data_IF_050275720164
#
_entry.id   IF_050275720164
#
_cell.length_a   1.000
_cell.length_b   1.000
_cell.length_c   1.000
_cell.angle_alpha   90.00
_cell.angle_beta   90.00
_cell.angle_gamma   90.00
#
_symmetry.space_group_name_H-M   'P 1'
#
loop_
_entity.id
_entity.type
_entity.pdbx_description
1 polymer ?
#
# COMPACT_ATOMS: atom_id res chain seq x y z
N UNK A 1 -9.16 -26.87 12.02
CA UNK A 1 -10.31 -27.21 11.55
C UNK A 1 -10.20 -26.83 10.01
N UNK A 2 -10.69 -28.11 9.17
CA UNK A 2 -11.10 -27.98 7.88
C UNK A 2 -12.52 -27.98 7.56
N UNK A 3 -13.03 -27.12 6.67
CA UNK A 3 -14.47 -27.81 6.51
C UNK A 3 -14.32 -27.80 4.94
N UNK A 4 -15.16 -28.65 4.08
CA UNK A 4 -14.98 -29.21 3.19
C UNK A 4 -14.51 -30.39 3.08
N UNK A 5 -14.18 -30.66 1.39
CA UNK A 5 -13.32 -32.07 1.07
C UNK A 5 -11.67 -31.92 1.39
N UNK A 6 -10.83 -32.59 1.71
CA UNK A 6 -9.47 -32.35 2.39
C UNK A 6 -8.53 -32.99 0.91
N UNK A 7 -9.67 -33.48 -0.24
CA UNK A 7 -8.36 -33.41 -1.42
C UNK A 7 -8.67 -31.97 -2.19
N UNK A 8 -9.26 -31.06 -1.99
CA UNK A 8 -9.96 -29.97 -2.45
C UNK A 8 -8.99 -28.70 -1.59
N UNK A 9 -8.81 -29.18 -0.44
CA UNK A 9 -7.68 -28.64 0.56
C UNK A 9 -6.22 -28.64 0.25
N UNK A 10 -6.09 -29.84 0.11
CA UNK A 10 -4.63 -30.27 -0.56
C UNK A 10 -4.33 -29.66 -1.74
N UNK A 11 -4.85 -29.54 -2.71
CA UNK A 11 -4.92 -29.00 -3.84
C UNK A 11 -4.93 -27.47 -3.84
N UNK A 12 -5.41 -26.69 -3.04
CA UNK A 12 -5.42 -25.38 -3.06
C UNK A 12 -4.31 -24.90 -2.26
N UNK A 13 -3.90 -25.98 -0.62
CA UNK A 13 -2.60 -25.37 -0.69
C UNK A 13 -1.31 -25.80 -1.64
N UNK A 14 -1.57 -26.91 -1.87
CA UNK A 14 -0.24 -26.88 -3.39
C UNK A 14 -0.27 -25.76 -4.21
N UNK A 15 -1.51 -25.27 -4.61
CA UNK A 15 -1.37 -24.21 -5.55
C UNK A 15 -0.94 -22.88 -4.91
N UNK A 16 -1.18 -22.49 -3.98
CA UNK A 16 -0.14 -21.67 -3.02
C UNK A 16 0.83 -21.51 -3.19
N UNK A 17 1.52 -22.85 -2.41
CA UNK A 17 2.82 -22.78 -2.13
C UNK A 17 3.46 -22.63 -3.68
N UNK A 18 3.22 -23.27 -4.69
CA UNK A 18 3.75 -23.18 -5.97
C UNK A 18 3.79 -21.81 -6.13
N UNK A 19 3.11 -20.68 -6.27
CA UNK A 19 2.07 -19.24 -6.29
C UNK A 19 3.46 -19.00 -6.37
N UNK A 20 3.48 -18.99 -4.32
CA UNK A 20 5.26 -18.59 -3.79
C UNK A 20 6.35 -18.67 -4.25
N UNK A 21 6.71 -19.96 -4.30
CA UNK A 21 7.92 -20.60 -4.93
C UNK A 21 7.84 -19.68 -6.65
N UNK A 22 7.01 -19.66 -7.16
CA UNK A 22 7.36 -18.88 -8.75
C UNK A 22 7.28 -17.70 -8.90
N UNK A 23 7.35 -17.03 -7.41
CA UNK A 23 7.63 -15.60 -7.09
C UNK A 23 8.79 -15.10 -6.90
N UNK A 24 9.68 -16.32 -6.62
CA UNK A 24 11.21 -16.55 -5.77
C UNK A 24 11.50 -15.83 -4.74
N UNK A 25 10.49 -15.53 -3.30
CA UNK A 25 10.04 -14.88 -2.44
C UNK A 25 10.63 -15.62 -1.43
N UNK A 26 11.46 -15.52 0.21
CA UNK A 26 11.50 -16.51 0.68
C UNK A 26 10.22 -16.65 1.81
N UNK A 27 9.75 -17.85 1.99
CA UNK A 27 8.84 -18.07 2.52
C UNK A 27 8.63 -18.98 3.88
N UNK A 28 7.98 -18.99 4.91
CA UNK A 28 7.41 -20.20 5.95
C UNK A 28 6.40 -20.71 5.79
N UNK A 29 5.71 -21.67 6.25
CA UNK A 29 5.10 -22.81 6.34
C UNK A 29 4.27 -22.85 7.65
N UNK A 30 2.89 -22.01 7.74
CA UNK A 30 2.49 -21.69 9.54
C UNK A 30 1.28 -22.38 9.10
N UNK A 31 1.87 -24.45 10.00
CA UNK A 31 0.74 -24.97 9.83
C UNK A 31 -0.37 -24.75 11.16
N UNK A 32 -1.54 -24.75 10.58
CA UNK A 32 -3.04 -25.09 11.50
C UNK A 32 -3.32 -23.47 11.79
N UNK A 33 -2.68 -21.88 11.11
CA UNK A 33 -3.00 -20.79 11.07
C UNK A 33 -3.94 -20.40 9.72
N UNK A 34 -4.31 -21.29 9.03
CA UNK A 34 -5.42 -21.16 8.18
C UNK A 34 -7.02 -20.63 8.76
N UNK A 35 -7.51 -20.24 7.91
CA UNK A 35 -9.08 -20.50 8.33
C UNK A 35 -9.48 -21.59 7.95
N UNK A 36 -10.72 -21.57 8.91
CA UNK A 36 -11.61 -22.65 8.64
C UNK A 36 -12.37 -23.48 7.10
N UNK A 37 -12.49 -22.27 6.81
CA UNK A 37 -12.84 -22.14 4.98
C UNK A 37 -11.99 -22.01 3.97
N UNK A 38 -10.29 -21.70 4.34
CA UNK A 38 -9.81 -21.97 3.28
C UNK A 38 -8.51 -21.77 3.73
N UNK A 39 -6.77 -22.33 2.90
CA UNK A 39 -6.21 -21.79 3.28
C UNK A 39 -5.46 -20.25 2.67
N UNK A 40 -3.89 -19.65 3.24
CA UNK A 40 -3.73 -18.09 2.53
C UNK A 40 -2.54 -17.87 2.58
N UNK A 41 -2.28 -17.27 1.79
CA UNK A 41 -0.69 -16.54 1.93
C UNK A 41 -0.58 -15.21 2.55
N UNK A 42 0.35 -14.90 3.52
CA UNK A 42 -0.23 -13.59 4.27
C UNK A 42 1.37 -13.17 4.22
N UNK A 43 1.33 -12.23 3.56
CA UNK A 43 2.35 -10.58 3.45
C UNK A 43 3.10 -10.01 4.55
N UNK A 44 3.70 -10.44 5.01
CA UNK A 44 4.06 -9.50 6.87
C UNK A 44 5.23 -8.70 6.41
N UNK A 45 5.28 -7.35 6.91
CA UNK A 45 6.09 -6.72 6.84
C UNK A 45 7.00 -6.28 8.42
N UNK A 46 8.21 -6.18 8.11
CA UNK A 46 8.79 -5.82 9.85
C UNK A 46 9.18 -4.46 9.84
N UNK A 47 8.75 -3.59 10.54
CA UNK A 47 9.05 -2.71 11.03
C UNK A 47 10.67 -2.15 11.09
N UNK A 48 11.06 -0.51 11.54
CA UNK A 48 12.45 -0.28 11.56
C UNK A 48 12.72 -0.42 13.68
N UNK A 49 11.99 -1.48 13.92
CA UNK A 49 12.13 -1.68 15.35
C UNK A 49 12.22 -3.24 15.29
N UNK A 50 12.17 -3.97 14.52
CA UNK A 50 11.62 -5.72 14.16
C UNK A 50 10.70 -5.94 14.62
N UNK A 51 9.43 -5.31 14.78
CA UNK A 51 8.47 -6.48 14.89
C UNK A 51 7.66 -6.15 13.54
N UNK A 52 6.90 -7.55 13.81
CA UNK A 52 6.21 -8.03 12.59
C UNK A 52 4.95 -7.63 12.12
N UNK A 53 4.33 -7.09 11.06
CA UNK A 53 3.08 -6.68 10.77
C UNK A 53 2.31 -7.47 10.01
N UNK A 54 0.90 -8.10 9.78
CA UNK A 54 0.49 -8.74 8.72
C UNK A 54 -0.19 -7.19 8.42
N UNK A 55 0.21 -7.38 6.62
CA UNK A 55 -0.36 -6.01 5.75
C UNK A 55 -0.98 -6.73 4.36
N UNK A 56 -0.66 -7.83 3.89
CA UNK A 56 -1.28 -8.51 2.70
C UNK A 56 -1.24 -9.74 2.86
N UNK A 57 -3.05 -10.23 2.17
CA UNK A 57 -3.22 -11.37 2.59
C UNK A 57 -3.61 -11.67 0.83
N UNK A 58 -3.54 -13.00 0.64
CA UNK A 58 -4.28 -13.68 -0.33
C UNK A 58 -4.91 -15.00 0.14
N UNK A 59 -6.12 -15.04 0.30
CA UNK A 59 -6.96 -16.24 0.68
C UNK A 59 -8.11 -16.84 -0.03
N UNK A 60 -8.15 -18.26 -0.12
CA UNK A 60 -8.86 -19.60 -0.85
C UNK A 60 -9.81 -19.04 0.07
N UNK A 61 -11.42 -19.32 -0.73
CA UNK A 61 -12.68 -19.75 0.46
C UNK A 61 -13.22 -20.33 -0.48
N UNK A 62 -13.52 -22.10 -0.30
CA UNK A 62 -13.62 -22.95 -1.33
C UNK A 62 -15.32 -22.98 -0.30
N UNK A 63 -15.87 -21.86 0.50
CA UNK A 63 -17.25 -22.12 1.07
C UNK A 63 -17.96 -21.19 1.18
N UNK A 64 -18.34 -19.73 1.27
CA UNK A 64 -18.39 -18.69 0.83
C UNK A 64 -19.56 -18.28 -0.84
N UNK A 65 -19.22 -19.18 -1.70
CA UNK A 65 -19.58 -19.09 -3.02
C UNK A 65 -20.44 -20.07 -3.00
N UNK A 66 -20.02 -21.47 -2.07
CA UNK A 66 -21.73 -22.22 -1.99
C UNK A 66 -22.85 -21.77 -1.64
N UNK A 67 -22.45 -21.14 -0.35
CA UNK A 67 -23.57 -20.64 0.16
C UNK A 67 -24.68 -19.66 -0.37
N UNK A 68 -23.59 -18.36 -1.01
CA UNK A 68 -24.48 -17.53 -1.95
C UNK A 68 -25.24 -18.13 -2.92
N UNK A 69 -25.12 -19.15 -3.61
CA UNK A 69 -25.38 -19.85 -4.67
C UNK A 69 -24.66 -19.55 -5.68
N UNK A 70 -23.32 -18.97 -5.24
CA UNK A 70 -22.86 -18.67 -6.54
C UNK A 70 -22.68 -19.79 -7.52
N UNK A 71 -22.55 -19.65 -9.35
CA UNK A 71 -22.45 -21.07 -9.42
C UNK A 71 -21.94 -20.31 -11.21
N UNK A 72 -20.98 -21.31 -11.80
CA UNK A 72 -20.53 -20.99 -13.11
C UNK A 72 -20.90 -22.26 -14.29
N UNK A 73 -21.02 -21.66 -15.99
CA UNK A 73 -20.78 -23.19 -16.26
C UNK A 73 -19.59 -23.43 -16.62
N UNK A 74 -19.13 -24.93 -16.43
CA UNK A 74 -17.97 -25.47 -16.69
C UNK A 74 -17.65 -25.96 -18.64
N UNK A 75 -16.35 -26.12 -18.98
CA UNK A 75 -16.83 -26.50 -20.21
C UNK A 75 -17.64 -27.69 -20.62
N UNK A 76 -17.97 -28.81 -20.07
CA UNK A 76 -18.80 -29.96 -19.98
C UNK A 76 -20.35 -29.50 -19.95
N UNK A 77 -20.46 -28.02 -19.66
CA UNK A 77 -21.76 -27.46 -19.81
C UNK A 77 -22.25 -27.92 -18.76
N UNK A 78 -21.98 -28.82 -17.39
CA UNK A 78 -22.11 -28.69 -15.88
C UNK A 78 -22.13 -27.15 -15.07
N UNK A 79 -23.22 -27.08 -14.28
CA UNK A 79 -22.83 -26.17 -13.13
C UNK A 79 -22.21 -26.63 -12.26
N UNK A 80 -20.81 -25.75 -11.67
CA UNK A 80 -20.01 -25.84 -11.06
C UNK A 80 -20.25 -24.60 -9.97
N UNK A 81 -19.88 -24.80 -8.20
CA UNK A 81 -19.70 -23.37 -7.70
C UNK A 81 -18.18 -23.22 -7.46
N UNK A 82 -17.95 -21.73 -7.97
CA UNK A 82 -16.49 -21.55 -8.24
C UNK A 82 -15.59 -21.31 -6.96
N UNK A 83 -13.83 -21.38 -6.64
CA UNK A 83 -13.63 -20.65 -5.70
C UNK A 83 -13.78 -19.53 -5.92
N UNK A 84 -13.44 -18.60 -4.76
CA UNK A 84 -13.35 -17.14 -4.22
C UNK A 84 -11.74 -17.02 -3.43
N UNK A 85 -11.47 -15.86 -4.18
CA UNK A 85 -10.34 -15.45 -3.84
C UNK A 85 -9.94 -13.82 -3.06
N UNK A 86 -9.98 -14.28 -1.39
CA UNK A 86 -9.79 -12.64 -1.31
C UNK A 86 -8.69 -11.99 -1.33
N UNK A 87 -8.13 -11.16 -1.24
CA UNK A 87 -6.93 -10.14 -1.57
C UNK A 87 -7.23 -8.79 -0.66
N UNK A 88 -6.09 -8.98 0.48
CA UNK A 88 -6.06 -7.72 0.61
C UNK A 88 -4.28 -7.44 0.47
N UNK A 89 -4.53 -6.15 0.25
CA UNK A 89 -3.08 -5.38 -0.13
C UNK A 89 -2.44 -5.17 0.75
N UNK A 90 -2.82 -3.86 1.76
CA UNK A 90 -2.01 -3.58 2.66
C UNK A 90 -2.80 -3.50 4.10
N UNK A 91 -3.93 -4.46 4.16
CA UNK A 91 -4.55 -4.86 5.72
C UNK A 91 -5.12 -3.59 5.96
N UNK A 92 -4.83 -3.16 6.89
CA UNK A 92 -5.31 -1.18 7.87
C UNK A 92 -4.17 -0.15 6.61
N UNK A 93 -4.83 0.37 6.58
CA UNK A 93 -3.98 1.65 5.60
C UNK A 93 -3.22 2.75 6.67
N UNK A 94 -3.96 2.50 8.11
CA UNK A 94 -3.36 3.53 8.66
C UNK A 94 -1.76 2.64 9.83
N UNK A 95 -2.29 1.30 9.59
CA UNK A 95 -1.08 0.24 9.91
C UNK A 95 -0.22 0.49 9.13
N UNK A 96 -0.81 0.73 8.05
CA UNK A 96 0.22 0.19 6.77
C UNK A 96 1.35 1.85 6.56
N UNK A 97 0.63 3.34 6.72
CA UNK A 97 1.51 4.45 6.77
C UNK A 97 1.64 4.54 7.88
N UNK A 98 1.30 4.05 9.30
CA UNK A 98 2.49 4.28 10.17
C UNK A 98 3.46 3.79 9.88
N UNK A 99 3.63 2.25 9.27
CA UNK A 99 5.13 1.40 9.05
C UNK A 99 6.15 2.14 7.80
N UNK A 100 5.53 2.91 6.68
CA UNK A 100 6.05 3.54 6.15
C UNK A 100 6.43 4.93 6.54
N UNK A 101 5.97 5.94 7.47
CA UNK A 101 6.46 6.68 7.98
C UNK A 101 7.79 6.54 8.99
N UNK A 102 7.47 5.20 9.62
CA UNK A 102 8.95 4.76 10.75
C UNK A 102 9.66 4.49 10.17
N UNK A 103 9.62 3.73 8.65
CA UNK A 103 10.78 2.84 8.04
C UNK A 103 11.62 4.42 7.29
N UNK A 104 10.72 5.42 6.85
CA UNK A 104 11.52 6.45 6.14
C UNK A 104 11.31 7.83 7.43
N UNK A 105 11.51 7.47 8.50
CA UNK A 105 12.03 8.56 9.56
C UNK A 105 11.18 9.72 9.03
N UNK A 106 9.78 10.16 8.43
CA UNK A 106 8.49 10.85 8.07
C UNK A 106 9.36 11.78 6.40
N UNK A 107 10.58 11.15 6.11
CA UNK A 107 11.10 11.72 4.98
C UNK A 107 10.60 10.40 3.69
N UNK A 108 9.59 11.04 3.44
CA UNK A 108 8.49 9.86 2.37
C UNK A 108 9.35 9.95 0.81
N UNK A 109 9.44 9.14 -0.17
CA UNK A 109 9.89 9.56 -1.18
C UNK A 109 8.80 10.27 -1.76
N UNK A 110 9.76 11.16 -2.69
CA UNK A 110 8.81 12.38 -3.61
C UNK A 110 7.45 11.91 -3.97
N UNK A 111 7.41 10.60 -4.09
CA UNK A 111 5.35 10.15 -5.08
C UNK A 111 4.78 9.76 -4.01
N UNK A 112 4.78 9.58 -3.13
CA UNK A 112 4.14 9.70 -2.23
C UNK A 112 4.09 10.21 -0.76
N UNK A 113 4.92 11.66 -1.30
CA UNK A 113 4.72 12.46 -0.30
C UNK A 113 3.60 13.24 -0.37
N UNK A 114 3.10 13.68 0.97
CA UNK A 114 1.35 14.20 0.92
C UNK A 114 1.88 16.28 0.07
N UNK A 115 3.05 16.46 0.51
CA UNK A 115 3.25 17.89 0.15
C UNK A 115 4.51 17.71 -0.67
N UNK A 116 4.64 17.63 -1.63
CA UNK A 116 5.71 17.29 -2.99
C UNK A 116 6.80 17.98 -2.82
N UNK A 117 6.05 19.91 -2.68
CA UNK A 117 7.01 20.93 -3.37
C UNK A 117 6.39 22.19 -2.66
N UNK A 118 7.28 22.85 -2.15
CA UNK A 118 7.08 24.27 -1.73
C UNK A 118 7.39 25.50 -2.60
N UNK A 119 7.12 26.14 -3.29
CA UNK A 119 7.82 27.15 -3.57
C UNK A 119 8.32 28.31 -2.78
N UNK A 120 9.08 29.42 -2.73
CA UNK A 120 9.11 30.47 -1.45
C UNK A 120 10.12 30.69 -2.40
N UNK A 121 9.51 32.48 -2.89
CA UNK A 121 9.87 33.90 -2.95
C UNK A 121 11.25 34.15 -2.35
N UNK A 122 12.61 34.73 -2.09
CA UNK A 122 13.27 35.30 -1.72
C UNK A 122 12.85 36.73 -1.28
N UNK A 123 11.52 37.74 -2.25
CA UNK A 123 11.12 38.51 -1.39
C UNK A 123 10.21 38.37 -2.39
N UNK A 124 9.26 39.81 -1.74
CA UNK A 124 7.69 39.86 -2.04
C UNK A 124 7.55 40.30 -3.17
N UNK A 125 8.82 40.81 -3.62
CA UNK A 125 8.96 41.11 -5.00
C UNK A 125 8.91 40.04 -6.35
N UNK A 126 9.22 39.11 -5.89
CA UNK A 126 8.82 37.79 -6.56
C UNK A 126 7.64 37.30 -6.31
N UNK A 127 6.54 37.16 -5.59
CA UNK A 127 5.32 36.65 -5.10
C UNK A 127 4.40 36.22 -6.16
N UNK A 128 4.14 37.24 -7.57
CA UNK A 128 3.55 36.94 -8.30
C UNK A 128 4.25 35.75 -9.34
N UNK A 129 5.37 36.14 -9.69
CA UNK A 129 6.52 34.88 -10.08
C UNK A 129 6.31 33.59 -9.28
N UNK A 130 6.58 33.14 -7.98
CA UNK A 130 6.30 32.22 -7.02
C UNK A 130 4.96 31.53 -7.24
N UNK A 131 3.86 32.29 -7.68
CA UNK A 131 2.69 31.84 -7.89
C UNK A 131 2.21 31.25 -9.31
N UNK A 132 3.02 32.00 -10.02
CA UNK A 132 3.09 31.36 -11.70
C UNK A 132 3.79 30.20 -11.62
N UNK A 133 4.79 29.86 -10.91
CA UNK A 133 5.44 28.28 -10.87
C UNK A 133 4.75 27.35 -10.22
N UNK A 134 4.09 27.70 -8.56
CA UNK A 134 3.38 27.16 -8.30
C UNK A 134 2.33 26.37 -8.66
N UNK A 135 1.05 27.41 -9.72
CA UNK A 135 0.38 27.00 -10.69
C UNK A 135 1.12 25.80 -11.89
N UNK A 136 2.40 26.25 -12.31
CA UNK A 136 2.10 25.29 -13.36
C UNK A 136 2.80 24.14 -12.84
N UNK A 137 3.29 24.14 -11.88
CA UNK A 137 3.73 22.40 -10.79
C UNK A 137 2.50 21.61 -10.53
N UNK A 138 1.27 22.84 -10.00
CA UNK A 138 -0.07 21.84 -9.54
C UNK A 138 -0.63 21.49 -11.13
N UNK A 139 -0.53 22.41 -11.69
CA UNK A 139 -1.26 21.65 -13.21
C UNK A 139 -0.65 20.50 -13.93
N UNK A 140 0.92 20.22 -13.69
CA UNK A 140 1.66 18.98 -13.90
C UNK A 140 1.31 17.76 -12.94
N UNK A 141 0.02 18.17 -12.26
CA UNK A 141 0.30 17.30 -10.98
C UNK A 141 0.65 16.69 -9.97
N UNK A 142 1.71 17.81 -9.81
CA UNK A 142 2.36 17.48 -8.58
C UNK A 142 1.62 18.52 -7.25
N UNK A 143 1.58 17.79 -6.21
CA UNK A 143 0.89 18.54 -4.71
C UNK A 143 2.44 19.53 -4.44
N UNK A 144 1.88 20.64 -4.46
CA UNK A 144 2.40 22.17 -4.08
C UNK A 144 1.97 22.75 -3.49
N UNK A 145 2.25 24.10 -2.56
CA UNK A 145 2.03 25.05 -2.02
C UNK A 145 3.35 26.16 -2.18
N UNK A 146 2.74 27.19 -1.72
CA UNK A 146 3.17 28.40 -1.75
C UNK A 146 3.37 29.35 -0.45
N UNK A 147 4.79 29.68 -0.04
CA UNK A 147 5.04 29.94 1.08
C UNK A 147 5.32 31.69 0.78
N UNK A 148 4.41 32.30 0.97
CA UNK A 148 4.32 34.06 0.87
C UNK A 148 4.30 34.59 2.07
N UNK A 149 4.48 34.01 3.28
CA UNK A 149 4.80 34.87 4.25
C UNK A 149 5.88 35.84 4.67
N UNK A 150 5.45 36.54 5.40
CA UNK A 150 6.77 37.55 5.21
C UNK A 150 7.83 36.83 6.78
N UNK A 151 8.52 36.37 6.12
CA UNK A 151 9.42 35.61 7.18
C UNK A 151 10.49 35.61 6.06
N UNK A 152 12.22 35.67 6.54
CA UNK A 152 13.52 34.96 6.23
C UNK A 152 13.37 33.90 5.21
N UNK A 153 14.31 33.86 4.39
CA UNK A 153 14.47 33.06 3.72
C UNK A 153 14.93 31.17 4.43
N UNK A 154 15.83 31.81 5.15
CA UNK A 154 16.57 30.59 6.22
C UNK A 154 15.86 30.16 7.18
N UNK A 155 14.56 30.82 7.52
CA UNK A 155 13.65 30.08 8.33
C UNK A 155 12.19 29.50 7.78
N UNK A 156 12.41 29.68 6.50
CA UNK A 156 11.05 29.36 5.62
C UNK A 156 11.48 28.13 5.27
N UNK A 157 12.83 27.91 4.66
CA UNK A 157 13.91 26.32 4.65
C UNK A 157 13.80 25.70 5.31
N UNK A 158 14.12 26.28 6.62
CA UNK A 158 14.07 25.28 8.20
C UNK A 158 12.70 24.86 8.95
N UNK A 159 12.15 25.46 8.17
CA UNK A 159 10.47 25.06 8.30
C UNK A 159 9.55 23.99 7.51
N UNK A 160 10.23 24.27 6.25
CA UNK A 160 9.64 22.95 5.47
C UNK A 160 10.46 22.13 5.90
N UNK A 161 11.88 21.64 5.42
CA UNK A 161 12.63 20.91 5.76
C UNK A 161 12.22 20.42 7.17
N UNK A 162 12.11 20.77 8.16
CA UNK A 162 11.49 19.95 9.33
C UNK A 162 10.28 19.27 9.14
N UNK A 163 9.56 19.94 8.54
CA UNK A 163 7.88 19.43 8.11
C UNK A 163 8.04 18.16 6.68
N UNK A 164 9.68 17.89 6.72
CA UNK A 164 10.20 17.08 5.51
C UNK A 164 9.46 17.32 3.98
N UNK A 165 9.35 18.50 3.47
CA UNK A 165 8.96 18.29 2.70
C UNK A 165 9.94 18.10 1.56
N UNK A 166 10.07 17.34 0.30
CA UNK A 166 11.07 16.74 -0.19
C UNK A 166 11.79 17.31 -1.61
N UNK A 167 10.85 18.76 -2.22
CA UNK A 167 11.51 19.71 -3.13
C UNK A 167 11.26 20.90 -2.25
N UNK A 168 12.19 21.71 -2.31
CA UNK A 168 12.05 23.07 -2.17
C UNK A 168 11.93 24.46 -3.23
N UNK A 169 11.19 24.81 -3.98
CA UNK A 169 11.72 25.76 -4.88
C UNK A 169 11.86 27.29 -4.70
N UNK A 170 13.03 28.18 -4.75
CA UNK A 170 13.40 29.39 -4.12
C UNK A 170 13.45 29.75 -5.57
N UNK A 171 12.97 31.22 -5.04
CA UNK A 171 12.34 31.65 -6.36
C UNK A 171 13.13 33.78 -6.28
#
# INVERSE_FOLDING_TARGET
LRVGDDAVWDKSEAALIKAVEASKLEYSINKGEGAFYGPKIEFVLRDAIGRDWQCGTLQVDLNLPGRLGASYVDKDGSKKIPVMLHRALFGSLERFIGILIENYAGKLPFWISPLQTVVIPISEDFNEYALSVHKKIKNAGISSDVDLKNHNLNYKIREHSNSKVPMLLIC
#
